data_IF_635446831013
#
_entry.id   IF_635446831013
#
_cell.length_a   1.000
_cell.length_b   1.000
_cell.length_c   1.000
_cell.angle_alpha   90.00
_cell.angle_beta   90.00
_cell.angle_gamma   90.00
#
_symmetry.space_group_name_H-M   'P 1'
#
loop_
_entity.id
_entity.type
_entity.pdbx_description
1 polymer ?
#
# COMPACT_ATOMS: atom_id res chain seq x y z
N UNK A 1 10.22 14.87 -16.77
CA UNK A 1 10.92 13.04 -17.50
C UNK A 1 11.22 12.76 -16.14
N UNK A 2 10.89 11.08 -15.83
CA UNK A 2 11.59 10.50 -14.93
C UNK A 2 10.94 9.51 -13.78
N UNK A 3 9.23 9.61 -13.90
CA UNK A 3 8.25 9.11 -13.27
C UNK A 3 8.32 7.69 -13.50
N UNK A 4 7.91 7.57 -14.73
CA UNK A 4 7.81 5.83 -15.35
C UNK A 4 9.06 5.24 -14.90
N UNK A 5 10.06 5.41 -15.59
CA UNK A 5 11.08 4.70 -15.13
C UNK A 5 11.81 3.91 -13.60
N UNK A 6 11.51 5.51 -12.59
CA UNK A 6 11.75 5.29 -11.47
C UNK A 6 10.73 4.01 -10.83
N UNK A 7 9.49 4.72 -10.99
CA UNK A 7 7.98 3.57 -10.75
C UNK A 7 8.78 2.12 -11.07
N UNK A 8 8.53 1.93 -12.73
CA UNK A 8 9.27 0.58 -13.35
C UNK A 8 10.52 0.12 -12.45
N UNK A 9 11.26 0.91 -12.30
CA UNK A 9 12.21 0.15 -11.14
C UNK A 9 12.12 -0.24 -9.67
N UNK A 10 10.76 0.20 -9.12
CA UNK A 10 10.24 0.41 -7.73
C UNK A 10 10.07 -1.34 -7.78
N UNK A 11 9.08 -1.37 -9.17
CA UNK A 11 8.26 -2.64 -9.03
C UNK A 11 9.17 -3.92 -9.51
N UNK A 12 10.38 -3.88 -10.26
CA UNK A 12 11.42 -4.63 -10.55
C UNK A 12 12.21 -5.21 -9.43
N UNK A 13 12.18 -4.39 -7.97
CA UNK A 13 13.14 -4.40 -6.97
C UNK A 13 12.12 -4.24 -5.98
N UNK A 14 11.51 -3.67 -5.61
CA UNK A 14 10.46 -3.78 -4.90
C UNK A 14 10.25 -4.97 -4.19
N UNK A 15 10.39 -5.92 -3.27
CA UNK A 15 9.40 -7.26 -3.41
C UNK A 15 9.49 -8.00 -2.02
N UNK A 16 8.73 -7.14 -1.18
CA UNK A 16 8.74 -7.00 0.26
C UNK A 16 7.89 -8.85 0.76
N UNK A 17 7.67 -9.24 1.11
CA UNK A 17 7.14 -10.61 1.72
C UNK A 17 5.73 -10.86 1.90
N UNK A 18 5.21 -11.58 0.93
CA UNK A 18 3.94 -12.05 0.62
C UNK A 18 3.27 -12.41 1.92
N UNK A 19 2.44 -12.45 2.17
CA UNK A 19 1.54 -12.65 3.55
C UNK A 19 0.34 -13.10 2.84
N UNK A 20 0.08 -13.21 2.13
CA UNK A 20 -1.41 -13.36 1.07
C UNK A 20 -1.31 -14.76 0.28
N UNK A 21 -2.07 -15.62 -0.30
CA UNK A 21 -2.17 -16.49 -0.88
C UNK A 21 -2.22 -15.50 -2.39
N UNK A 22 -1.14 -15.95 -3.00
CA UNK A 22 -0.61 -14.92 -4.47
C UNK A 22 -1.73 -15.55 -5.50
N UNK A 23 -2.09 -16.83 -5.48
CA UNK A 23 -2.93 -17.76 -6.43
C UNK A 23 -3.83 -16.88 -6.70
N UNK A 24 -4.46 -16.90 -5.48
CA UNK A 24 -5.79 -16.29 -5.33
C UNK A 24 -6.09 -14.83 -5.53
N UNK A 25 -5.39 -13.95 -4.85
CA UNK A 25 -5.37 -12.81 -4.66
C UNK A 25 -3.80 -11.83 -5.16
N UNK A 26 -4.38 -11.27 -6.34
CA UNK A 26 -3.28 -9.73 -6.31
C UNK A 26 -2.85 -9.48 -5.50
N UNK A 27 -1.37 -8.86 -5.35
CA UNK A 27 -0.70 -8.77 -4.59
C UNK A 27 -0.88 -7.21 -4.77
N UNK A 28 -1.04 -6.25 -3.83
CA UNK A 28 -1.19 -4.85 -3.76
C UNK A 28 0.11 -4.55 -3.15
N UNK A 29 0.87 -3.64 -3.70
CA UNK A 29 1.63 -3.47 -2.73
C UNK A 29 2.07 -1.64 -2.80
N UNK A 30 2.84 -1.35 -1.49
CA UNK A 30 2.80 0.39 -1.36
C UNK A 30 4.26 0.27 -0.92
N UNK A 31 5.18 1.74 -1.31
CA UNK A 31 6.62 1.55 -0.79
C UNK A 31 6.06 3.17 -0.70
N UNK A 32 6.82 3.68 0.37
CA UNK A 32 6.75 4.69 0.78
C UNK A 32 8.31 4.81 0.64
N UNK A 33 8.87 6.10 -0.03
CA UNK A 33 10.04 6.64 -0.74
C UNK A 33 10.75 8.37 -0.62
N UNK A 34 11.81 8.32 0.22
CA UNK A 34 12.66 9.59 0.26
C UNK A 34 13.62 9.65 -0.16
N UNK A 35 14.06 10.38 -0.92
CA UNK A 35 15.15 10.90 -2.11
C UNK A 35 15.54 9.64 -2.37
N UNK A 36 14.65 9.30 -3.59
CA UNK A 36 15.46 7.52 -3.72
C UNK A 36 15.18 6.55 -2.82
N UNK A 37 15.36 6.62 -1.80
CA UNK A 37 15.73 5.68 -0.68
C UNK A 37 13.80 4.68 -0.30
N UNK A 38 13.55 3.90 -0.11
CA UNK A 38 12.83 3.27 0.20
C UNK A 38 12.85 2.66 1.57
N UNK A 39 11.89 3.89 2.42
CA UNK A 39 11.75 3.75 3.79
C UNK A 39 10.96 2.31 4.48
N UNK A 40 9.59 2.38 3.61
CA UNK A 40 8.96 0.99 3.81
C UNK A 40 8.28 0.53 2.85
N UNK A 41 7.99 -0.34 2.32
CA UNK A 41 7.19 -1.36 1.46
C UNK A 41 6.47 -2.18 2.12
N UNK A 42 5.47 -2.46 1.90
CA UNK A 42 4.51 -3.52 1.86
C UNK A 42 3.42 -4.04 1.19
N UNK A 43 2.93 -5.49 1.10
CA UNK A 43 1.66 -5.84 0.38
C UNK A 43 0.27 -5.66 1.44
N UNK A 44 -0.95 -5.87 0.75
CA UNK A 44 -1.92 -6.08 1.50
C UNK A 44 -1.71 -7.28 2.49
N UNK A 45 -2.48 -7.35 3.44
CA UNK A 45 -2.42 -7.88 4.03
C UNK A 45 -4.21 -8.60 4.45
N UNK A 46 -3.49 -10.52 4.93
CA UNK A 46 -5.33 -10.54 5.56
C UNK A 46 -5.31 -9.96 7.04
N UNK A 47 -6.39 -9.38 7.62
CA UNK A 47 -6.09 -9.07 9.20
C UNK A 47 -7.18 -10.27 9.27
N UNK A 48 -6.64 -9.78 11.06
CA UNK A 48 -7.24 -10.76 12.10
C UNK A 48 -8.41 -10.41 12.36
N UNK A 49 -9.44 -10.96 12.87
CA UNK A 49 -11.08 -11.01 13.28
C UNK A 49 -10.86 -10.29 14.58
N UNK A 50 -10.08 -10.23 15.42
CA UNK A 50 -10.33 -9.61 16.51
C UNK A 50 -9.60 -8.00 16.76
N UNK A 51 -11.02 -7.40 17.86
CA UNK A 51 -10.58 -6.00 17.97
C UNK A 51 -9.29 -5.90 18.99
N UNK A 52 -8.71 -6.94 19.67
CA UNK A 52 -8.14 -6.86 20.58
C UNK A 52 -6.30 -6.57 19.74
N UNK A 53 -6.25 -7.49 19.17
CA UNK A 53 -4.82 -6.90 18.40
C UNK A 53 -4.24 -6.15 17.85
N UNK A 54 -5.33 -4.54 18.05
CA UNK A 54 -4.94 -3.53 17.27
C UNK A 54 -4.41 -3.09 15.95
N UNK A 55 -4.42 -4.52 15.00
CA UNK A 55 -3.64 -4.49 13.83
C UNK A 55 -4.79 -5.70 13.22
N UNK A 56 -6.03 -4.55 12.76
CA UNK A 56 -6.61 -5.60 11.57
C UNK A 56 -7.26 -4.43 11.00
N UNK A 57 -8.61 -4.45 9.96
CA UNK A 57 -8.81 -3.47 8.77
C UNK A 57 -10.29 -3.07 9.61
N UNK A 58 -10.29 -2.18 8.56
CA UNK A 58 -11.74 -1.53 8.83
C UNK A 58 -12.65 -2.21 8.12
N UNK A 59 -13.77 -2.95 8.98
CA UNK A 59 -14.71 -4.03 8.54
C UNK A 59 -15.88 -3.14 6.97
N UNK A 60 -15.62 -4.19 5.98
CA UNK A 60 -16.40 -4.24 4.99
C UNK A 60 -17.78 -4.82 5.54
N UNK A 61 -19.23 -4.09 5.29
CA UNK A 61 -20.37 -4.72 6.02
C UNK A 61 -21.10 -5.36 4.52
N UNK A 62 -20.29 -5.24 3.85
CA UNK A 62 -21.09 -5.78 2.70
C UNK A 62 -20.60 -6.99 1.74
N UNK A 63 -19.55 -8.18 2.31
CA UNK A 63 -19.71 -8.83 2.31
C UNK A 63 -19.98 -10.58 3.42
N UNK A 64 -20.51 -11.01 2.83
CA UNK A 64 -20.66 -12.76 4.28
C UNK A 64 -19.05 -13.18 4.29
N UNK A 65 -18.14 -12.93 3.72
CA UNK A 65 -16.68 -13.43 3.86
C UNK A 65 -16.04 -12.66 5.25
N UNK A 66 -15.43 -13.75 6.19
CA UNK A 66 -14.98 -12.96 7.74
C UNK A 66 -13.48 -12.32 7.16
N UNK A 67 -13.37 -12.49 6.39
CA UNK A 67 -11.33 -12.05 6.02
C UNK A 67 -11.41 -10.73 5.56
N UNK A 68 -11.22 -9.51 6.75
CA UNK A 68 -11.00 -8.38 6.19
C UNK A 68 -9.28 -8.20 5.46
N UNK A 69 -9.05 -7.35 4.89
CA UNK A 69 -7.50 -7.20 4.10
C UNK A 69 -7.45 -5.55 4.82
N UNK A 70 -6.20 -5.66 5.17
CA UNK A 70 -5.49 -4.52 5.21
C UNK A 70 -4.71 -3.69 3.80
N UNK A 71 -5.06 -2.66 3.67
CA UNK A 71 -5.01 -1.81 2.52
C UNK A 71 -3.38 -1.63 2.57
N UNK A 72 -2.55 -1.66 0.94
CA UNK A 72 -1.41 -1.49 1.04
C UNK A 72 -0.60 -0.28 1.71
N UNK A 73 -1.60 0.70 1.03
CA UNK A 73 -1.48 2.04 2.18
C UNK A 73 -1.27 2.11 3.57
N UNK A 74 -2.29 1.62 3.75
CA UNK A 74 -2.38 1.58 5.37
C UNK A 74 -1.18 0.94 6.06
N UNK A 75 -1.04 -0.59 5.52
CA UNK A 75 0.14 -0.95 5.74
C UNK A 75 1.40 -0.42 5.83
N UNK A 76 1.80 0.16 5.04
CA UNK A 76 2.68 0.82 4.77
C UNK A 76 2.95 2.19 5.62
N UNK A 77 2.12 2.87 5.81
CA UNK A 77 2.05 3.50 6.93
C UNK A 77 2.38 3.05 8.16
N UNK A 78 1.66 2.18 8.42
CA UNK A 78 1.87 1.32 9.69
C UNK A 78 3.43 0.62 9.94
N UNK A 79 3.55 0.51 8.76
CA UNK A 79 4.73 -0.03 9.11
C UNK A 79 5.90 0.87 9.13
N UNK A 80 6.07 1.98 8.78
CA UNK A 80 7.32 3.07 8.72
C UNK A 80 6.98 3.52 10.49
N UNK A 81 5.74 3.73 11.12
CA UNK A 81 6.11 3.52 12.62
C UNK A 81 5.84 4.96 13.15
N UNK A 82 6.80 5.93 12.26
CA UNK A 82 6.88 7.00 12.70
C UNK A 82 6.47 8.17 11.24
N UNK A 83 5.35 8.65 11.64
CA UNK A 83 4.94 9.77 10.18
C UNK A 83 5.73 11.22 10.37
N UNK A 84 6.04 11.13 11.18
CA UNK A 84 7.59 12.31 11.09
C UNK A 84 8.36 12.34 9.61
N UNK A 85 8.64 10.63 9.71
CA UNK A 85 9.68 10.18 8.35
C UNK A 85 8.58 10.74 6.80
N UNK A 86 7.29 10.91 6.86
CA UNK A 86 6.68 11.31 5.27
C UNK A 86 6.83 12.86 5.07
N UNK A 87 7.76 13.67 5.98
CA UNK A 87 8.09 15.05 5.37
C UNK A 87 8.75 15.05 3.79
N UNK A 88 8.48 14.79 2.88
CA UNK A 88 9.20 15.24 1.44
C UNK A 88 9.42 13.91 0.78
N UNK A 89 8.11 13.04 1.71
CA UNK A 89 8.53 11.38 1.15
C UNK A 89 6.99 11.60 -0.34
N UNK A 90 7.75 10.44 -1.11
CA UNK A 90 6.51 10.32 -2.08
C UNK A 90 5.91 8.75 -1.70
N UNK A 91 4.82 8.30 -2.36
CA UNK A 91 4.29 7.25 -1.99
C UNK A 91 3.83 6.37 -3.02
N UNK A 92 4.39 5.33 -3.78
CA UNK A 92 3.98 4.36 -4.54
C UNK A 92 2.79 3.52 -4.44
N UNK A 93 2.15 2.93 -5.15
CA UNK A 93 1.37 1.96 -5.05
C UNK A 93 0.93 0.85 -6.42
N UNK A 94 1.40 0.03 -6.42
CA UNK A 94 1.01 -0.82 -7.97
C UNK A 94 0.20 -2.19 -7.60
N UNK A 95 -0.24 -2.87 -7.98
CA UNK A 95 -0.76 -3.72 -8.22
C UNK A 95 -0.35 -5.20 -9.04
N UNK A 96 -0.59 -6.35 -8.94
CA UNK A 96 -0.19 -7.45 -10.21
C UNK A 96 -0.94 -8.39 -9.96
N UNK A 97 -1.68 -8.58 -10.88
CA UNK A 97 -2.66 -10.03 -11.14
C UNK A 97 -1.44 -11.37 -11.39
N UNK A 98 -1.82 -12.04 -10.67
CA UNK A 98 -0.97 -13.51 -9.97
C UNK A 98 -1.31 -14.39 -11.23
N UNK A 99 -2.37 -13.99 -12.10
CA UNK A 99 -2.80 -15.38 -13.14
C UNK A 99 -1.75 -14.96 -14.51
N UNK A 100 -1.41 -13.28 -14.63
CA UNK A 100 -0.89 -12.97 -15.72
C UNK A 100 0.62 -12.01 -15.77
N UNK A 101 0.84 -11.79 -13.92
CA UNK A 101 2.13 -10.97 -13.83
C UNK A 101 1.73 -9.61 -14.74
N UNK A 102 0.71 -8.97 -14.73
CA UNK A 102 0.23 -8.05 -15.43
C UNK A 102 0.01 -6.77 -14.25
N UNK A 103 -0.02 -5.69 -14.74
CA UNK A 103 -0.22 -4.81 -13.42
C UNK A 103 -1.70 -4.52 -13.69
N UNK A 104 -2.11 -3.98 -12.98
CA UNK A 104 -3.82 -3.65 -12.53
C UNK A 104 -3.42 -2.40 -11.72
N UNK A 105 -4.77 -1.53 -12.10
CA UNK A 105 -5.26 -0.22 -11.54
C UNK A 105 -4.95 -0.69 -9.97
N UNK A 106 -4.36 0.28 -8.89
CA UNK A 106 -3.98 0.18 -7.78
C UNK A 106 -4.19 1.82 -7.18
N UNK A 107 -5.42 2.25 -7.99
CA UNK A 107 -6.31 3.48 -6.93
C UNK A 107 -6.32 3.27 -5.55
N UNK A 108 -6.20 4.26 -4.79
CA UNK A 108 -6.50 4.15 -3.50
C UNK A 108 -7.85 4.27 -3.43
N UNK A 109 -8.64 3.54 -2.38
CA UNK A 109 -9.71 3.53 -2.02
C UNK A 109 -10.32 4.32 -1.31
N UNK A 110 -11.83 5.26 -1.51
CA UNK A 110 -12.41 6.27 -0.86
C UNK A 110 -11.17 6.57 0.41
N UNK A 111 -11.58 5.66 1.40
CA UNK A 111 -10.81 5.63 2.75
C UNK A 111 -9.10 5.55 2.85
N UNK A 112 -8.68 4.73 2.23
CA UNK A 112 -7.39 5.07 2.52
C UNK A 112 -6.78 6.19 1.40
N UNK A 113 -7.82 6.75 0.78
CA UNK A 113 -7.59 8.27 0.19
C UNK A 113 -7.52 9.27 1.33
N UNK A 114 -8.80 9.33 2.17
CA UNK A 114 -8.75 10.14 3.38
C UNK A 114 -7.89 10.31 3.99
N UNK A 115 -7.31 8.97 4.27
CA UNK A 115 -6.02 8.58 5.20
C UNK A 115 -4.54 9.78 4.62
N UNK A 116 -4.72 9.20 3.25
CA UNK A 116 -3.29 9.89 2.49
C UNK A 116 -3.22 11.18 2.58
N UNK A 117 -4.32 11.85 2.50
CA UNK A 117 -4.79 13.13 2.15
C UNK A 117 -4.97 13.72 3.13
N UNK A 118 -4.84 13.19 4.69
CA UNK A 118 -4.21 13.95 5.83
C UNK A 118 -2.58 13.61 6.25
N UNK A 119 -2.50 12.71 5.50
CA UNK A 119 -0.48 12.57 5.60
C UNK A 119 0.18 13.77 4.86
N UNK A 120 -0.75 13.90 3.54
CA UNK A 120 -0.10 14.73 2.68
C UNK A 120 -0.17 16.83 3.27
N UNK A 121 -1.21 16.72 3.92
CA UNK A 121 -1.63 17.70 4.69
C UNK A 121 -0.75 18.55 6.23
N UNK A 122 -0.62 16.76 6.79
CA UNK A 122 -0.27 17.18 8.19
C UNK A 122 1.20 16.71 8.49
N UNK A 123 1.35 15.85 7.75
CA UNK A 123 3.17 14.88 8.12
C UNK A 123 3.52 15.62 6.76
N UNK A 124 3.34 15.90 5.68
CA UNK A 124 4.39 15.94 4.32
C UNK A 124 4.71 15.09 3.14
N UNK A 125 3.84 14.43 3.71
CA UNK A 125 3.51 13.61 2.25
C UNK A 125 3.30 14.01 0.98
N UNK A 126 4.22 13.88 0.05
CA UNK A 126 4.23 15.29 -1.34
C UNK A 126 3.30 14.32 -2.54
N UNK A 127 3.33 13.43 -2.75
CA UNK A 127 2.59 12.80 -3.59
C UNK A 127 2.75 11.26 -3.65
N UNK A 128 1.59 10.62 -4.10
CA UNK A 128 0.70 9.20 -4.51
C UNK A 128 0.68 8.81 -5.93
N UNK A 129 1.78 8.07 -5.93
CA UNK A 129 1.53 7.77 -7.54
C UNK A 129 0.78 5.76 -7.43
N UNK A 130 0.16 5.78 -8.54
CA UNK A 130 -0.38 4.22 -8.53
C UNK A 130 -0.42 4.15 -9.99
N UNK A 131 -0.10 2.50 -10.18
CA UNK A 131 -0.74 2.15 -11.14
C UNK A 131 -1.82 2.46 -11.98
N UNK A 132 -2.36 2.54 -13.51
CA UNK A 132 -3.49 2.23 -13.94
C UNK A 132 -3.58 1.12 -14.91
#
# INVERSE_FOLDING_TARGET
>A
MRSSSFFEYLMQTVKPPIYIDSDKTSIHTSAIVLKGEVLAATNNKVGYRSRKTRVGPRYSERNSYPACTIHAEIAALRLLGDMTKLRGADMYVWRISPSQGTTLNSKPCAECQCVLEKCIREYGLRRVYYSV
#
